data_IF_408752632056
#
_entry.id   IF_408752632056
#
_cell.length_a   1.000
_cell.length_b   1.000
_cell.length_c   1.000
_cell.angle_alpha   90.00
_cell.angle_beta   90.00
_cell.angle_gamma   90.00
#
_symmetry.space_group_name_H-M   'P 1'
#
loop_
_entity.id
_entity.type
_entity.pdbx_description
1 polymer ?
#
# COMPACT_ATOMS: atom_id res chain seq x y z
N UNK A 1 -12.78 0.55 8.73
CA UNK A 1 -12.53 0.84 7.38
C UNK A 1 -13.39 1.47 6.73
N UNK A 2 -14.77 1.67 6.79
CA UNK A 2 -15.32 2.74 6.25
C UNK A 2 -15.06 3.99 6.26
N UNK A 3 -14.98 4.40 7.67
CA UNK A 3 -14.69 5.59 7.96
C UNK A 3 -13.42 6.29 7.14
N UNK A 4 -12.12 5.55 7.12
CA UNK A 4 -11.04 5.61 6.46
C UNK A 4 -11.05 6.17 5.15
N UNK A 5 -11.69 4.82 4.40
CA UNK A 5 -12.16 5.25 3.10
C UNK A 5 -12.83 6.43 2.43
N UNK A 6 -13.80 6.63 3.70
CA UNK A 6 -14.81 7.90 3.30
C UNK A 6 -13.58 9.36 3.63
N UNK A 7 -12.77 9.25 5.06
CA UNK A 7 -12.26 9.90 5.19
C UNK A 7 -11.35 10.28 4.07
N UNK A 8 -10.50 9.67 3.64
CA UNK A 8 -9.51 9.86 2.77
C UNK A 8 -10.10 10.21 1.31
N UNK A 9 -10.82 10.06 0.51
CA UNK A 9 -11.79 10.35 -0.31
C UNK A 9 -12.09 12.04 0.14
N UNK A 10 -13.04 12.49 0.79
CA UNK A 10 -13.19 13.59 1.13
C UNK A 10 -11.68 14.54 1.10
N UNK A 11 -10.82 14.37 2.12
CA UNK A 11 -9.60 15.09 1.89
C UNK A 11 -8.88 15.26 0.47
N UNK A 12 -9.23 14.34 -0.44
CA UNK A 12 -8.44 13.87 -1.92
C UNK A 12 -9.24 15.13 -2.30
N UNK A 13 -10.62 15.03 -2.48
CA UNK A 13 -11.60 15.51 -3.06
C UNK A 13 -11.72 17.28 -2.90
N UNK A 14 -11.34 17.83 -1.36
CA UNK A 14 -11.18 19.21 -1.22
C UNK A 14 -10.50 19.98 -1.38
N UNK A 15 -9.04 18.80 -1.82
CA UNK A 15 -7.64 19.39 -2.49
C UNK A 15 -8.00 19.09 -3.92
N UNK A 16 -8.63 18.72 -4.46
CA UNK A 16 -8.93 18.50 -5.75
C UNK A 16 -8.13 17.60 -6.51
N UNK A 17 -7.42 16.44 -5.84
CA UNK A 17 -6.88 15.34 -5.59
C UNK A 17 -7.75 14.02 -6.12
N UNK A 18 -7.10 13.24 -7.07
CA UNK A 18 -7.78 11.79 -7.48
C UNK A 18 -7.23 10.81 -6.41
N UNK A 19 -7.72 10.06 -6.25
CA UNK A 19 -7.92 8.78 -5.06
C UNK A 19 -8.09 7.52 -6.06
N UNK A 20 -6.53 7.01 -6.12
CA UNK A 20 -5.96 5.68 -6.62
C UNK A 20 -5.27 4.66 -5.87
N UNK A 21 -5.79 4.31 -4.91
CA UNK A 21 -5.90 3.51 -3.51
C UNK A 21 -5.12 2.33 -4.51
N UNK A 22 -3.94 1.71 -3.53
CA UNK A 22 -2.84 0.40 -3.69
C UNK A 22 -3.45 -0.28 -3.09
N UNK A 23 -4.03 -1.24 -3.96
CA UNK A 23 -4.51 -2.72 -3.40
C UNK A 23 -3.27 -4.03 -2.87
N UNK A 24 -1.93 -3.35 -2.75
CA UNK A 24 -0.85 -4.59 -2.48
C UNK A 24 -1.08 -4.93 -0.44
N UNK A 25 -2.16 -3.50 0.19
CA UNK A 25 -2.10 -3.27 1.01
C UNK A 25 -3.30 -4.65 1.42
N UNK A 26 -4.51 -4.63 0.69
CA UNK A 26 -5.58 -5.51 1.33
C UNK A 26 -5.96 -6.56 0.56
N UNK A 27 -5.59 -6.69 -0.63
CA UNK A 27 -5.48 -7.52 -2.38
C UNK A 27 -6.88 -8.22 -1.79
N UNK A 28 -8.03 -7.48 -1.58
CA UNK A 28 -9.35 -7.79 -1.43
C UNK A 28 -9.73 -6.91 -2.56
N UNK A 29 -10.78 -7.93 -3.47
CA UNK A 29 -11.57 -7.15 -4.72
C UNK A 29 -13.03 -6.32 -3.74
N UNK A 30 -13.30 -6.99 -2.69
CA UNK A 30 -14.50 -6.19 -2.25
C UNK A 30 -13.79 -4.78 -1.78
N UNK A 31 -13.02 -4.93 -1.42
CA UNK A 31 -12.44 -3.75 -0.77
C UNK A 31 -11.93 -2.40 -1.54
N UNK A 32 -11.51 -3.27 -2.71
CA UNK A 32 -11.39 -2.24 -3.94
C UNK A 32 -12.92 -1.99 -4.27
N UNK A 33 -13.89 -2.63 -4.58
CA UNK A 33 -15.04 -2.18 -4.54
C UNK A 33 -15.58 -0.55 -3.92
N UNK A 34 -15.04 -1.33 -2.67
CA UNK A 34 -15.54 0.03 -1.69
C UNK A 34 -14.83 1.38 -1.80
N UNK A 35 -13.88 1.21 -2.04
CA UNK A 35 -13.02 2.29 -2.79
C UNK A 35 -13.26 3.03 -4.22
N UNK A 36 -14.20 1.80 -5.19
CA UNK A 36 -14.54 2.69 -5.83
C UNK A 36 -15.90 3.58 -6.28
N UNK A 37 -16.37 2.58 -5.34
CA UNK A 37 -17.83 3.56 -4.94
C UNK A 37 -17.55 4.85 -4.28
N UNK A 38 -16.53 4.91 -3.41
CA UNK A 38 -16.11 5.91 -2.84
C UNK A 38 -15.70 6.91 -3.32
N UNK A 39 -15.33 6.65 -5.00
CA UNK A 39 -14.82 7.95 -5.67
C UNK A 39 -13.20 7.45 -6.31
N UNK A 40 -12.58 6.77 -6.08
CA UNK A 40 -11.75 6.00 -6.67
C UNK A 40 -11.69 6.35 -8.05
N UNK A 41 -10.78 6.74 -8.76
CA UNK A 41 -10.45 7.04 -9.86
C UNK A 41 -9.84 5.84 -10.79
N UNK A 42 -9.85 4.67 -9.89
CA UNK A 42 -8.49 3.17 -10.43
C UNK A 42 -8.21 2.85 -8.89
N UNK A 43 -7.58 1.53 -9.36
CA UNK A 43 -7.03 0.90 -8.40
C UNK A 43 -5.25 0.86 -8.86
N UNK A 44 -4.50 0.96 -7.73
CA UNK A 44 -3.44 0.55 -8.19
C UNK A 44 -3.21 -0.97 -7.91
N UNK A 45 -2.08 -2.11 -8.17
CA UNK A 45 -1.38 -3.13 -7.72
C UNK A 45 -0.17 -3.28 -8.12
N UNK A 46 0.63 -4.11 -7.23
CA UNK A 46 2.14 -4.51 -7.61
C UNK A 46 2.87 -5.31 -8.29
N UNK A 47 1.67 -6.33 -8.93
CA UNK A 47 1.90 -7.38 -9.66
C UNK A 47 0.88 -7.33 -10.84
N UNK A 48 1.65 -7.95 -11.92
CA UNK A 48 -0.04 -8.43 -13.18
C UNK A 48 -0.52 -9.40 -12.72
N UNK A 49 -0.11 -9.87 -12.03
CA UNK A 49 -1.48 -11.12 -10.92
C UNK A 49 -2.32 -10.50 -10.29
N UNK A 50 -1.77 -9.09 -9.56
CA UNK A 50 -2.79 -8.74 -9.03
C UNK A 50 -3.69 -8.57 -8.99
N UNK A 51 -3.16 -7.62 -10.41
CA UNK A 51 -3.98 -6.36 -11.61
C UNK A 51 -4.84 -7.79 -12.09
N UNK A 52 -4.69 -8.70 -12.54
CA UNK A 52 -5.48 -9.92 -13.02
C UNK A 52 -6.85 -10.38 -11.96
N UNK A 53 -6.55 -10.52 -10.83
CA UNK A 53 -7.60 -10.59 -9.89
C UNK A 53 -8.70 -9.32 -9.72
N UNK A 54 -8.03 -7.96 -9.76
CA UNK A 54 -8.82 -6.51 -9.43
C UNK A 54 -9.25 -6.78 -10.99
N UNK A 55 -8.99 -6.53 -11.96
CA UNK A 55 -9.48 -6.77 -13.25
C UNK A 55 -10.60 -7.55 -13.76
N UNK A 56 -10.98 -9.18 -13.29
CA UNK A 56 -11.47 -10.20 -13.21
C UNK A 56 -13.21 -9.96 -12.05
N UNK A 57 -12.52 -9.08 -11.12
CA UNK A 57 -13.77 -8.79 -10.27
C UNK A 57 -14.51 -7.45 -10.63
N UNK A 58 -14.12 -6.59 -11.89
CA UNK A 58 -14.62 -5.69 -12.78
C UNK A 58 -14.72 -4.38 -12.12
N UNK A 59 -12.94 -4.25 -12.00
CA UNK A 59 -12.62 -2.89 -11.39
C UNK A 59 -11.96 -2.30 -12.47
N UNK A 60 -12.63 -0.97 -13.09
CA UNK A 60 -13.00 -0.55 -14.60
C UNK A 60 -11.24 0.03 -15.02
N UNK A 61 -10.22 0.33 -14.05
CA UNK A 61 -9.50 1.03 -14.10
C UNK A 61 -8.04 0.53 -13.18
N UNK A 62 -6.96 -0.26 -13.55
CA UNK A 62 -6.41 -0.55 -12.64
C UNK A 62 -4.49 -0.21 -13.46
N UNK A 63 -3.70 0.04 -12.11
CA UNK A 63 -2.49 0.74 -12.74
C UNK A 63 -1.36 -0.64 -12.37
N UNK A 64 -1.02 -1.33 -12.86
CA UNK A 64 0.38 -1.47 -12.51
C UNK A 64 1.60 -0.82 -12.13
N UNK A 65 2.08 -0.90 -10.55
CA UNK A 65 2.47 -0.02 -10.31
C UNK A 65 4.58 -0.32 -9.88
N UNK A 66 4.83 -1.63 -10.61
CA UNK A 66 5.87 -2.57 -10.75
C UNK A 66 6.43 -2.57 -12.38
N UNK A 67 7.64 -2.48 -12.74
CA UNK A 67 7.87 -2.17 -14.07
C UNK A 67 7.70 -3.95 -14.63
N UNK A 68 7.65 -4.06 -15.97
CA UNK A 68 7.40 -5.37 -16.46
C UNK A 68 8.82 -5.58 -17.37
N UNK A 69 9.82 -6.44 -17.13
CA UNK A 69 10.80 -6.67 -18.10
C UNK A 69 10.95 -7.75 -18.66
N UNK A 70 10.08 -9.11 -18.68
CA UNK A 70 10.20 -10.21 -19.23
C UNK A 70 9.38 -11.05 -20.35
N UNK A 71 9.83 -11.49 -21.35
CA UNK A 71 8.44 -11.82 -22.22
C UNK A 71 7.52 -12.55 -21.62
N UNK A 72 7.55 -13.52 -20.40
CA UNK A 72 6.56 -14.30 -19.88
C UNK A 72 5.43 -13.04 -19.08
N UNK A 73 6.18 -12.13 -18.16
CA UNK A 73 5.32 -11.15 -18.04
C UNK A 73 4.38 -10.05 -18.88
N UNK A 74 5.38 -9.90 -20.19
CA UNK A 74 4.36 -9.34 -21.00
C UNK A 74 3.25 -10.33 -21.26
N UNK A 75 3.33 -11.34 -21.80
CA UNK A 75 2.29 -12.35 -22.02
C UNK A 75 1.13 -12.35 -21.05
N UNK A 76 1.67 -12.00 -19.68
CA UNK A 76 0.79 -12.14 -18.33
C UNK A 76 -0.38 -11.01 -18.54
N UNK A 77 -0.06 -9.64 -18.93
CA UNK A 77 0.43 -8.78 -19.00
C UNK A 77 -1.37 -8.79 -20.55
N UNK A 78 -0.56 -9.26 -21.59
CA UNK A 78 -1.40 -8.92 -22.81
C UNK A 78 -2.76 -9.95 -23.06
N UNK A 79 -2.52 -11.24 -21.81
CA UNK A 79 -4.02 -12.40 -21.46
C UNK A 79 -4.65 -11.41 -20.42
N UNK A 80 -4.31 -10.22 -19.87
CA UNK A 80 -5.54 -9.55 -19.13
C UNK A 80 -5.72 -7.70 -19.84
N UNK A 81 -4.81 -7.65 -20.70
CA UNK A 81 -5.19 -6.64 -21.51
C UNK A 81 -6.73 -6.76 -22.23
N UNK A 82 -7.79 -5.70 -22.32
CA UNK A 82 -8.82 -5.46 -23.00
C UNK A 82 -9.11 -4.20 -22.81
N UNK A 83 -10.12 -3.84 -23.98
CA UNK A 83 -10.72 -2.83 -24.53
C UNK A 83 -11.92 -2.62 -23.53
N UNK A 84 -12.36 -3.25 -22.69
CA UNK A 84 -13.26 -3.22 -21.57
C UNK A 84 -12.96 -2.69 -20.06
N UNK A 85 -11.78 -2.56 -19.91
CA UNK A 85 -10.85 -1.51 -18.70
C UNK A 85 -9.70 -0.88 -18.83
N UNK A 86 -9.55 -0.11 -18.53
CA UNK A 86 -8.29 0.54 -18.77
C UNK A 86 -6.87 -0.42 -18.01
N UNK A 87 -6.02 -0.79 -19.01
CA UNK A 87 -4.79 -1.31 -17.73
C UNK A 87 -3.77 -0.45 -18.38
N UNK A 88 -3.03 0.22 -17.24
CA UNK A 88 -2.31 1.18 -16.98
C UNK A 88 -0.91 0.67 -16.17
N UNK A 89 0.52 0.58 -16.97
CA UNK A 89 1.46 -0.11 -17.00
C UNK A 89 2.67 0.95 -16.87
N UNK A 90 3.33 0.80 -15.60
CA UNK A 90 4.63 1.50 -15.25
C UNK A 90 5.80 1.00 -16.01
N UNK A 91 6.82 1.69 -16.71
CA UNK A 91 7.25 1.58 -17.57
C UNK A 91 9.05 2.44 -16.76
N UNK A 92 9.82 1.63 -16.91
CA UNK A 92 10.94 2.60 -16.62
C UNK A 92 12.43 2.18 -17.78
N UNK A 93 12.47 1.62 -18.73
CA UNK A 93 13.22 1.34 -19.21
C UNK A 93 13.07 0.56 -21.02
N UNK A 94 14.19 0.37 -22.05
CA UNK A 94 13.41 0.44 -23.02
C UNK A 94 13.42 -1.67 -23.14
N UNK A 95 14.27 -2.55 -22.17
CA UNK A 95 13.88 -3.24 -21.95
C UNK A 95 12.34 -4.28 -21.83
N UNK A 96 11.72 -2.92 -21.01
CA UNK A 96 10.72 -3.09 -20.26
C UNK A 96 9.64 -3.08 -21.49
N UNK A 97 9.52 -2.08 -22.19
CA UNK A 97 8.67 -1.50 -23.15
C UNK A 97 9.08 -2.53 -24.83
N UNK A 98 10.05 -2.84 -25.29
CA UNK A 98 10.53 -4.22 -26.03
C UNK A 98 9.98 -5.08 -25.69
N UNK A 99 9.22 -5.66 -24.41
CA UNK A 99 9.23 -7.09 -23.94
C UNK A 99 7.84 -6.65 -24.29
N UNK A 100 6.59 -5.86 -23.92
CA UNK A 100 5.54 -5.53 -24.39
C UNK A 100 5.62 -5.10 -25.66
N UNK A 101 6.10 -4.69 -26.31
CA UNK A 101 5.79 -4.55 -28.04
C UNK A 101 5.93 -5.46 -28.59
N UNK A 102 6.69 -6.69 -28.14
CA UNK A 102 7.16 -8.09 -28.10
C UNK A 102 5.47 -8.91 -28.03
N UNK A 103 4.97 -8.84 -27.40
CA UNK A 103 3.72 -9.60 -26.49
C UNK A 103 2.66 -9.02 -26.90
N UNK A 104 1.52 -7.63 -26.94
CA UNK A 104 0.53 -7.07 -26.81
C UNK A 104 0.40 -7.21 -28.25
N UNK A 105 -1.10 -7.45 -28.23
CA UNK A 105 -1.79 -8.23 -29.71
C UNK A 105 -2.23 -6.50 -29.97
N UNK A 106 -2.20 -6.47 -31.41
CA UNK A 106 -2.46 -5.29 -32.19
C UNK A 106 -3.91 -5.11 -32.19
N UNK A 107 -4.94 -6.04 -31.38
CA UNK A 107 -5.99 -4.88 -31.54
C UNK A 107 -6.05 -4.30 -29.54
N UNK A 108 -5.07 -4.61 -28.95
CA UNK A 108 -5.32 -4.42 -27.79
C UNK A 108 -4.72 -3.11 -27.12
N UNK A 109 -5.00 -1.81 -26.31
CA UNK A 109 -4.93 -0.73 -25.84
C UNK A 109 -4.25 -0.88 -24.60
N UNK A 110 -3.10 0.00 -24.29
CA UNK A 110 -2.65 -0.10 -22.93
C UNK A 110 -1.85 0.92 -22.92
N UNK A 111 -2.34 1.49 -21.20
CA UNK A 111 -1.68 3.17 -21.36
C UNK A 111 -0.49 3.06 -20.95
N UNK A 112 0.55 3.73 -21.16
CA UNK A 112 2.09 3.61 -20.37
C UNK A 112 1.79 4.66 -19.29
N UNK A 113 2.62 4.43 -18.00
CA UNK A 113 3.04 4.79 -16.89
C UNK A 113 4.69 5.71 -17.30
N UNK A 114 5.00 6.60 -17.36
CA UNK A 114 6.87 6.41 -17.07
C UNK A 114 7.10 6.40 -15.70
N UNK A 115 8.07 5.48 -14.79
CA UNK A 115 8.36 5.50 -13.63
C UNK A 115 9.49 6.65 -13.36
N UNK A 116 10.13 7.44 -12.12
CA UNK A 116 10.59 8.36 -11.97
C UNK A 116 11.50 8.09 -11.11
N UNK A 117 12.69 7.42 -11.12
CA UNK A 117 13.66 7.74 -9.80
C UNK A 117 13.78 8.90 -9.42
N UNK A 118 13.39 9.33 -7.96
CA UNK A 118 13.35 10.37 -7.04
C UNK A 118 14.36 9.96 -5.93
N UNK A 119 15.52 9.41 -6.45
CA UNK A 119 16.55 8.92 -5.19
C UNK A 119 16.56 7.86 -4.16
N UNK A 120 15.16 7.18 -4.58
CA UNK A 120 15.12 6.51 -3.90
C UNK A 120 16.14 4.47 -4.08
N UNK A 121 16.13 4.76 -5.53
CA UNK A 121 17.12 4.09 -6.41
C UNK A 121 16.25 2.43 -6.14
N UNK A 122 14.99 2.56 -6.12
CA UNK A 122 14.52 1.05 -6.43
C UNK A 122 14.02 0.73 -7.83
N UNK A 123 13.44 1.41 -8.29
CA UNK A 123 13.03 1.74 -9.99
C UNK A 123 13.00 3.14 -10.50
N UNK A 124 12.80 2.92 -11.57
CA UNK A 124 12.42 4.40 -12.32
C UNK A 124 13.66 4.99 -12.93
N UNK A 125 13.45 5.98 -14.34
CA UNK A 125 13.54 6.45 -15.28
C UNK A 125 14.71 7.96 -14.56
N UNK A 126 16.01 7.92 -14.62
CA UNK A 126 16.84 9.09 -14.67
C UNK A 126 17.57 9.78 -15.47
N UNK A 127 17.63 8.75 -16.44
CA UNK A 127 18.22 9.83 -17.43
C UNK A 127 17.24 10.50 -18.29
N UNK A 128 17.11 11.84 -19.40
CA UNK A 128 16.49 12.50 -19.81
C UNK A 128 16.48 11.70 -21.14
N UNK A 129 17.44 11.56 -21.71
CA UNK A 129 17.48 10.68 -23.11
C UNK A 129 16.38 9.59 -23.02
N UNK A 130 16.57 8.25 -22.28
CA UNK A 130 16.25 7.26 -22.09
C UNK A 130 14.78 7.43 -22.18
N UNK A 131 14.36 8.69 -21.30
CA UNK A 131 12.83 9.16 -20.71
C UNK A 131 12.71 9.34 -22.35
N UNK A 132 12.56 10.78 -22.83
CA UNK A 132 12.33 11.19 -24.52
C UNK A 132 12.36 9.75 -25.56
N UNK A 133 13.48 9.03 -25.44
CA UNK A 133 13.18 7.79 -26.73
C UNK A 133 11.95 6.94 -26.07
N UNK A 134 11.28 6.42 -24.93
CA UNK A 134 10.42 5.92 -24.49
C UNK A 134 8.80 6.68 -24.41
N UNK A 135 9.50 7.99 -24.68
CA UNK A 135 8.18 8.62 -24.76
C UNK A 135 7.93 8.75 -26.64
N UNK A 136 8.79 8.98 -27.11
CA UNK A 136 8.76 9.02 -28.52
C UNK A 136 8.14 6.94 -29.09
N UNK A 137 8.87 6.44 -28.95
CA UNK A 137 8.18 4.63 -28.89
C UNK A 137 6.72 4.87 -28.44
N UNK A 138 6.48 5.24 -27.77
CA UNK A 138 4.94 5.11 -26.77
C UNK A 138 4.22 5.87 -27.57
N UNK A 139 4.59 6.71 -28.43
CA UNK A 139 3.22 7.86 -29.89
C UNK A 139 3.40 7.57 -31.00
N UNK A 140 4.68 5.96 -31.06
CA UNK A 140 5.02 5.76 -32.57
C UNK A 140 3.52 4.27 -32.64
N UNK A 141 3.45 3.84 -31.60
CA UNK A 141 3.08 2.32 -31.49
C UNK A 141 1.41 2.30 -30.64
N UNK A 142 0.95 2.46 -31.93
CA UNK A 142 -0.86 2.45 -31.31
C UNK A 142 -1.84 1.88 -30.67
N UNK A 143 -0.59 0.73 -30.12
CA UNK A 143 -0.88 -0.46 -28.95
C UNK A 143 -0.99 0.28 -27.78
N UNK A 144 -0.12 1.37 -27.75
CA UNK A 144 0.25 2.10 -26.46
C UNK A 144 -0.07 3.24 -26.52
N UNK A 145 -0.47 4.04 -25.02
CA UNK A 145 -0.60 5.70 -25.27
C UNK A 145 0.08 6.18 -23.63
N UNK A 146 0.68 7.27 -24.60
CA UNK A 146 1.49 7.91 -22.89
C UNK A 146 -0.03 8.80 -22.08
N UNK A 147 0.29 7.32 -20.69
CA UNK A 147 -1.09 7.82 -19.71
C UNK A 147 -0.70 9.12 -18.81
N UNK A 148 1.44 8.90 -18.17
CA UNK A 148 1.69 10.29 -17.95
C UNK A 148 2.52 9.56 -17.05
N UNK A 149 3.10 9.96 -15.60
CA UNK A 149 4.48 9.99 -14.78
C UNK A 149 4.01 9.04 -13.50
N UNK A 150 4.58 8.27 -12.79
CA UNK A 150 4.93 8.23 -11.51
C UNK A 150 5.93 8.30 -11.00
N UNK A 151 5.68 9.26 -9.76
CA UNK A 151 6.45 9.14 -8.72
C UNK A 151 6.27 8.54 -7.61
N UNK A 152 7.16 7.55 -6.91
CA UNK A 152 7.04 7.31 -5.52
C UNK A 152 8.37 7.14 -4.85
N UNK A 153 8.10 7.99 -3.62
CA UNK A 153 9.35 8.03 -2.57
C UNK A 153 8.90 7.25 -1.00
N UNK A 154 8.74 5.67 -0.97
CA UNK A 154 8.62 4.79 -0.26
C UNK A 154 9.47 5.19 0.92
N UNK A 155 10.99 5.57 1.01
CA UNK A 155 11.61 5.61 1.93
C UNK A 155 11.06 7.56 3.28
N UNK A 156 10.74 7.87 2.37
CA UNK A 156 9.86 9.11 3.01
C UNK A 156 8.61 9.10 4.04
N UNK A 157 8.06 8.03 3.49
CA UNK A 157 6.73 7.51 4.15
C UNK A 157 6.69 7.72 5.59
N UNK A 158 7.78 6.89 6.54
CA UNK A 158 7.85 6.57 7.84
C UNK A 158 8.91 7.30 8.56
N UNK A 159 9.08 8.54 8.23
CA UNK A 159 9.97 9.65 8.95
C UNK A 159 9.12 9.78 10.15
N UNK A 160 9.70 10.03 11.07
CA UNK A 160 8.58 10.23 12.44
C UNK A 160 8.41 11.37 12.75
N UNK A 161 9.58 12.67 12.16
CA UNK A 161 8.90 13.67 12.49
C UNK A 161 8.61 14.40 10.84
N UNK A 162 7.20 15.16 11.08
CA UNK A 162 6.63 15.82 10.24
C UNK A 162 6.87 16.62 9.15
N UNK A 163 8.00 17.85 9.67
CA UNK A 163 8.04 18.70 9.00
C UNK A 163 9.84 18.33 8.08
N UNK A 164 10.64 17.23 8.64
CA UNK A 164 11.40 16.84 7.70
C UNK A 164 10.54 15.86 7.36
N UNK A 165 9.95 14.95 7.11
CA UNK A 165 8.55 14.77 6.39
C UNK A 165 8.50 14.88 4.97
N UNK A 166 7.66 16.43 5.43
CA UNK A 166 7.14 17.02 4.67
C UNK A 166 8.52 17.86 3.42
N UNK A 167 9.29 18.48 4.30
CA UNK A 167 10.63 18.92 3.70
C UNK A 167 10.94 17.84 2.26
N UNK A 168 11.49 16.50 2.93
CA UNK A 168 11.87 15.79 1.73
C UNK A 168 10.91 15.24 0.54
N UNK A 169 9.98 15.09 0.66
CA UNK A 169 8.42 15.14 0.41
C UNK A 169 8.58 16.21 -0.87
N UNK A 170 8.15 17.39 -0.38
CA UNK A 170 8.67 18.49 -1.68
C UNK A 170 9.66 18.51 -2.55
N UNK A 171 10.71 18.25 -1.53
CA UNK A 171 12.39 18.33 -2.66
C UNK A 171 12.25 16.81 -3.70
N UNK A 172 11.61 15.93 -2.95
CA UNK A 172 11.49 14.74 -4.05
C UNK A 172 10.66 15.19 -5.22
N UNK A 173 9.26 15.94 -5.09
CA UNK A 173 8.62 16.28 -6.37
C UNK A 173 9.13 17.41 -6.85
N UNK A 174 9.99 18.30 -6.67
CA UNK A 174 10.77 19.66 -6.97
C UNK A 174 11.67 18.87 -8.54
N UNK A 175 11.90 17.34 -8.24
CA UNK A 175 13.28 16.78 -9.08
C UNK A 175 12.42 16.57 -10.39
N UNK A 176 11.32 16.78 -10.32
CA UNK A 176 10.48 16.32 -11.79
C UNK A 176 9.96 17.16 -12.57
N UNK A 177 10.72 18.90 -11.92
CA UNK A 177 10.46 19.67 -13.11
C UNK A 177 11.20 19.91 -14.13
N UNK A 178 12.36 19.20 -14.12
CA UNK A 178 13.10 18.86 -15.69
C UNK A 178 12.05 18.02 -16.36
N UNK A 179 11.49 16.49 -16.01
CA UNK A 179 10.37 16.33 -17.33
C UNK A 179 9.28 17.08 -17.26
N UNK A 180 8.83 17.39 -16.66
CA UNK A 180 8.26 18.18 -16.99
C UNK A 180 8.02 19.02 -18.11
N UNK A 181 9.50 19.97 -17.65
CA UNK A 181 9.62 21.22 -19.49
C UNK A 181 10.23 20.52 -20.29
N UNK A 182 10.43 19.02 -20.38
CA UNK A 182 10.39 17.79 -21.59
C UNK A 182 9.62 17.49 -22.00
N UNK A 183 8.35 17.08 -21.81
CA UNK A 183 7.06 17.10 -21.79
C UNK A 183 6.45 18.20 -22.32
N UNK A 184 6.00 19.11 -21.74
CA UNK A 184 5.92 20.83 -22.44
C UNK A 184 6.50 21.24 -23.85
N UNK A 185 8.10 21.06 -23.94
CA UNK A 185 8.83 21.40 -24.82
C UNK A 185 8.15 20.62 -26.13
N UNK A 186 7.87 18.89 -25.55
CA UNK A 186 7.23 18.04 -27.44
C UNK A 186 5.62 18.42 -27.06
N UNK A 187 5.40 19.03 -26.63
CA UNK A 187 3.44 19.61 -26.80
C UNK A 187 3.08 18.57 -25.87
N UNK A 188 3.20 17.73 -25.47
CA UNK A 188 2.80 16.11 -24.75
C UNK A 188 2.31 16.56 -23.48
N UNK A 189 1.25 15.78 -22.80
CA UNK A 189 0.39 16.37 -21.57
C UNK A 189 0.60 14.88 -20.68
N UNK A 190 0.98 15.19 -19.76
CA UNK A 190 0.60 13.97 -18.58
C UNK A 190 -0.50 14.28 -18.05
N UNK A 191 -1.66 13.12 -18.35
CA UNK A 191 -3.17 13.15 -17.73
C UNK A 191 -3.15 12.57 -16.36
N UNK A 192 -2.20 11.68 -16.17
CA UNK A 192 -1.92 10.99 -15.09
C UNK A 192 -0.33 11.51 -13.84
N UNK A 193 -0.28 12.08 -13.09
CA UNK A 193 1.20 12.17 -12.57
C UNK A 193 0.72 11.59 -11.11
N UNK A 194 0.83 10.50 -11.01
CA UNK A 194 0.72 9.47 -9.73
C UNK A 194 1.89 8.85 -8.61
N UNK A 195 1.25 9.33 -6.96
CA UNK A 195 2.02 8.76 -6.43
C UNK A 195 1.96 8.99 -5.21
N UNK A 196 2.81 9.84 -3.72
CA UNK A 196 2.55 9.69 -2.62
C UNK A 196 2.14 8.25 -2.13
N UNK A 197 1.79 8.25 -0.58
CA UNK A 197 0.72 7.81 -0.10
C UNK A 197 1.01 8.24 1.49
N UNK A 198 0.33 6.76 2.44
CA UNK A 198 0.23 7.09 3.68
C UNK A 198 0.48 8.10 4.19
N UNK A 199 1.75 7.95 4.40
CA UNK A 199 2.43 8.67 5.21
C UNK A 199 2.93 10.45 4.50
N UNK A 200 2.34 10.62 3.54
CA UNK A 200 2.35 12.15 2.53
C UNK A 200 1.21 12.75 2.22
N UNK A 201 0.09 11.91 2.54
CA UNK A 201 -0.94 12.05 1.22
C UNK A 201 -1.65 13.97 1.98
N UNK A 202 -1.26 14.38 3.08
CA UNK A 202 -1.75 15.86 3.52
C UNK A 202 -0.43 16.37 3.01
N UNK A 203 0.41 15.99 2.90
CA UNK A 203 1.57 17.26 2.49
C UNK A 203 1.83 17.16 0.61
N UNK A 204 1.26 15.79 -0.41
CA UNK A 204 1.46 15.44 -1.60
C UNK A 204 0.31 16.27 -2.12
N UNK A 205 -0.62 16.69 -1.30
CA UNK A 205 -2.13 17.37 -2.16
C UNK A 205 -1.39 18.75 -2.63
N UNK A 206 -0.62 19.04 -1.86
CA UNK A 206 -0.23 20.47 -2.14
C UNK A 206 0.44 20.44 -3.58
N UNK A 207 0.80 19.40 -4.15
CA UNK A 207 1.63 19.43 -5.45
C UNK A 207 0.99 19.96 -6.27
N UNK A 208 1.06 21.03 -7.04
CA UNK A 208 0.23 21.42 -8.05
C UNK A 208 -0.12 20.44 -9.15
N UNK A 209 1.14 19.66 -10.10
CA UNK A 209 1.02 18.87 -10.89
C UNK A 209 0.57 17.22 -10.96
N UNK A 210 0.50 16.88 -9.19
CA UNK A 210 -0.11 15.51 -9.34
C UNK A 210 -1.61 15.57 -9.32
N UNK A 211 -2.23 14.49 -9.44
CA UNK A 211 -3.20 14.39 -10.10
C UNK A 211 -4.13 13.11 -9.24
N UNK A 212 -3.17 11.96 -8.85
CA UNK A 212 -4.30 10.91 -8.16
C UNK A 212 -2.45 10.69 -7.12
N UNK A 213 -3.16 10.28 -5.56
CA UNK A 213 -2.54 9.40 -4.83
C UNK A 213 -2.70 8.31 -4.52
N UNK A 214 -1.56 7.43 -4.23
CA UNK A 214 -1.57 5.90 -4.12
C UNK A 214 -1.18 5.66 -2.78
N UNK A 215 -2.30 6.15 -2.23
CA UNK A 215 -2.50 5.27 -0.57
C UNK A 215 -2.90 4.19 -0.09
N UNK A 216 -2.50 3.37 0.16
CA UNK A 216 -2.52 1.71 0.96
C UNK A 216 -2.61 1.77 2.43
N UNK A 217 -2.08 2.09 3.07
CA UNK A 217 -1.97 1.69 4.71
C UNK A 217 -3.35 2.52 5.36
N UNK A 218 -3.90 3.81 5.18
CA UNK A 218 -4.69 4.54 5.27
C UNK A 218 -5.85 3.72 5.85
N UNK A 219 -6.47 2.60 4.71
CA UNK A 219 -7.30 2.63 5.01
C UNK A 219 -7.61 1.24 6.12
N UNK A 220 -6.55 0.11 6.63
CA UNK A 220 -6.62 -0.18 7.87
C UNK A 220 -5.74 0.70 8.89
N UNK A 221 -4.72 1.05 8.61
CA UNK A 221 -3.45 1.81 9.60
C UNK A 221 -2.45 0.54 10.05
N UNK A 222 -1.27 0.56 10.96
CA UNK A 222 -1.18 -0.16 11.62
C UNK A 222 0.04 0.24 12.74
N UNK A 223 0.96 -0.35 13.49
CA UNK A 223 1.66 0.55 14.54
C UNK A 223 3.11 1.18 13.98
N UNK A 224 3.15 0.56 12.65
CA UNK A 224 4.49 1.00 12.35
C UNK A 224 3.91 2.38 12.04
N UNK A 225 2.71 3.17 11.18
CA UNK A 225 1.83 4.29 10.97
C UNK A 225 1.91 5.50 11.81
N UNK A 226 1.26 4.22 12.87
CA UNK A 226 1.22 5.47 14.42
C UNK A 226 2.17 5.44 15.09
N UNK A 227 3.12 5.56 14.79
CA UNK A 227 4.35 5.91 14.99
C UNK A 227 4.91 7.31 14.43
N UNK A 228 4.31 7.29 13.15
CA UNK A 228 4.75 8.07 12.92
C UNK A 228 4.48 9.58 13.12
N UNK A 229 4.84 10.81 12.95
CA UNK A 229 3.96 11.89 13.84
C UNK A 229 3.30 12.81 12.60
N UNK A 230 2.29 13.49 13.33
CA UNK A 230 1.38 14.57 12.35
C UNK A 230 2.34 15.99 12.34
N UNK A 231 0.96 16.71 11.55
CA UNK A 231 1.33 18.66 11.66
C UNK A 231 0.97 18.48 13.15
N UNK A 232 -0.11 17.78 13.80
CA UNK A 232 -0.05 18.22 15.08
C UNK A 232 -0.28 17.89 16.32
N UNK A 233 0.67 16.39 16.40
CA UNK A 233 0.09 15.56 16.93
C UNK A 233 1.79 14.57 16.72
N UNK A 234 2.29 14.08 17.89
CA UNK A 234 3.68 13.04 17.78
C UNK A 234 3.46 11.57 17.47
N UNK A 235 1.87 11.62 17.27
CA UNK A 235 1.15 10.45 16.58
C UNK A 235 0.00 10.53 15.47
N UNK A 236 0.54 9.57 14.20
CA UNK A 236 -0.44 9.89 13.41
C UNK A 236 -1.98 9.57 13.73
N UNK A 237 -3.00 10.76 13.16
CA UNK A 237 -4.54 10.49 13.79
C UNK A 237 -5.23 10.47 12.68
N UNK A 238 -4.73 10.27 11.92
CA UNK A 238 -5.58 10.88 10.40
C UNK A 238 -6.68 9.69 9.78
N UNK A 239 -6.23 8.57 10.65
CA UNK A 239 -7.21 7.39 10.13
C UNK A 239 -7.69 6.20 11.15
N UNK A 240 -8.30 5.47 11.45
CA UNK A 240 -8.80 4.94 12.40
C UNK A 240 -8.09 3.09 12.53
N UNK A 241 -7.54 2.79 13.56
CA UNK A 241 -7.17 1.25 13.27
C UNK A 241 -8.14 0.34 12.81
N UNK A 242 -8.39 -0.67 11.79
CA UNK A 242 -8.90 -1.27 11.03
C UNK A 242 -8.78 -2.72 10.66
N UNK A 243 -7.98 -3.27 10.96
CA UNK A 243 -7.58 -4.06 11.12
C UNK A 243 -6.78 -4.95 12.19
N UNK A 244 -7.48 -5.72 12.86
CA UNK A 244 -6.29 -6.86 13.94
C UNK A 244 -6.49 -8.11 13.48
N UNK A 245 -5.03 -8.99 14.43
CA UNK A 245 -5.19 -10.56 14.31
C UNK A 245 -5.83 -10.70 15.73
N UNK A 246 -6.57 -11.37 15.67
CA UNK A 246 -7.28 -12.10 16.85
C UNK A 246 -6.34 -13.74 17.22
N UNK A 247 -5.87 -13.72 18.28
CA UNK A 247 -5.23 -14.90 19.51
C UNK A 247 -5.89 -15.10 20.61
N UNK A 248 -5.97 -15.90 20.96
CA UNK A 248 -5.68 -17.15 22.14
C UNK A 248 -4.77 -17.09 23.17
N UNK A 249 -5.07 -16.46 24.57
CA UNK A 249 -4.30 -16.43 25.31
C UNK A 249 -4.20 -18.33 25.62
N UNK A 250 -3.58 -19.01 25.39
CA UNK A 250 -2.95 -20.24 25.71
C UNK A 250 -2.23 -21.19 26.62
N UNK A 251 -1.18 -20.05 27.24
CA UNK A 251 -0.36 -20.49 28.45
C UNK A 251 -0.07 -19.93 29.17
N UNK A 252 -0.06 -19.89 30.70
CA UNK A 252 0.91 -18.57 31.50
C UNK A 252 1.71 -19.54 32.02
N UNK A 253 2.98 -19.96 31.67
CA UNK A 253 4.23 -20.32 32.32
C UNK A 253 4.38 -19.38 33.78
N UNK A 254 4.39 -18.08 33.74
CA UNK A 254 4.39 -17.23 35.10
C UNK A 254 3.35 -16.38 35.17
N UNK A 255 2.98 -15.53 36.41
CA UNK A 255 2.56 -14.46 36.38
C UNK A 255 2.58 -13.75 35.57
N UNK A 256 3.96 -12.99 35.28
CA UNK A 256 4.39 -11.97 34.54
C UNK A 256 4.15 -12.14 32.72
N UNK A 257 3.89 -13.01 32.12
CA UNK A 257 4.19 -13.38 31.11
C UNK A 257 2.77 -14.78 30.47
N UNK A 258 2.08 -14.14 29.97
CA UNK A 258 1.05 -15.02 29.10
C UNK A 258 1.49 -15.40 27.53
N UNK A 259 1.04 -17.00 26.78
CA UNK A 259 1.53 -17.16 25.55
C UNK A 259 0.13 -16.97 24.95
N UNK A 260 0.23 -16.86 23.31
CA UNK A 260 -0.96 -16.33 22.76
C UNK A 260 -0.34 -17.20 21.79
N UNK A 261 -1.68 -17.69 20.86
CA UNK A 261 -1.14 -19.20 19.53
C UNK A 261 -1.32 -17.71 18.25
N UNK A 262 0.00 -16.30 18.51
CA UNK A 262 0.10 -15.71 17.25
C UNK A 262 1.17 -15.55 16.94
N UNK A 263 2.50 -15.83 16.24
CA UNK A 263 3.46 -15.86 16.36
C UNK A 263 4.10 -15.16 14.81
N UNK A 264 5.04 -15.52 14.51
CA UNK A 264 5.95 -14.93 12.98
C UNK A 264 4.78 -15.70 11.84
N UNK A 265 3.57 -16.28 11.64
CA UNK A 265 2.90 -16.93 10.66
C UNK A 265 1.11 -15.66 10.94
N UNK A 266 1.19 -15.78 12.00
CA UNK A 266 0.15 -14.43 12.21
C UNK A 266 0.63 -12.90 11.83
N UNK A 267 1.60 -12.37 12.17
CA UNK A 267 1.58 -10.90 12.12
C UNK A 267 3.22 -11.20 10.82
N UNK A 268 2.98 -9.83 10.71
CA UNK A 268 4.55 -9.26 9.84
C UNK A 268 6.16 -9.03 11.26
N UNK A 269 6.72 -8.97 10.87
CA UNK A 269 8.05 -9.00 11.46
C UNK A 269 9.01 -8.06 11.27
N UNK A 270 8.78 -7.25 10.13
CA UNK A 270 9.93 -6.51 9.45
C UNK A 270 9.69 -4.99 9.72
N UNK A 271 9.39 -4.84 11.03
CA UNK A 271 9.17 -3.43 11.75
C UNK A 271 8.87 -3.35 12.96
N UNK A 272 8.11 -3.33 13.45
CA UNK A 272 7.85 -2.95 14.72
C UNK A 272 6.80 -4.14 15.16
N UNK A 273 6.87 -4.30 16.52
CA UNK A 273 6.04 -5.62 17.13
C UNK A 273 4.35 -4.89 17.37
N UNK A 274 3.63 -6.23 16.94
CA UNK A 274 2.05 -6.20 17.54
C UNK A 274 1.99 -5.55 18.86
N UNK A 275 0.51 -4.71 18.58
CA UNK A 275 0.25 -4.43 19.97
C UNK A 275 -1.05 -5.03 20.51
N UNK A 276 -1.12 -5.16 21.88
CA UNK A 276 -2.44 -5.72 22.42
C UNK A 276 -3.91 -4.99 22.68
N UNK A 277 -4.72 -4.69 21.91
CA UNK A 277 -5.58 -3.80 21.98
C UNK A 277 -6.63 -3.68 23.62
N UNK A 278 -6.27 -2.86 24.09
CA UNK A 278 -6.81 -2.46 25.40
C UNK A 278 -5.90 -2.71 26.43
N UNK A 279 -4.85 -3.18 26.24
CA UNK A 279 -3.22 -3.57 26.75
C UNK A 279 -2.34 -2.70 26.50
N UNK A 280 -1.94 -1.74 26.13
CA UNK A 280 -0.71 -1.17 25.62
C UNK A 280 0.35 -1.07 26.16
N UNK A 281 0.12 -1.26 27.23
CA UNK A 281 1.07 -1.10 28.70
C UNK A 281 1.97 -2.90 28.40
N UNK A 282 1.54 -3.82 28.20
CA UNK A 282 2.15 -4.92 27.67
C UNK A 282 3.21 -4.97 26.69
N UNK A 283 3.87 -5.94 26.39
CA UNK A 283 4.75 -6.15 25.18
C UNK A 283 4.73 -7.00 24.59
N UNK A 284 4.62 -6.84 23.65
CA UNK A 284 4.58 -8.57 23.03
C UNK A 284 6.07 -8.93 22.73
N UNK A 285 6.26 -10.52 22.44
CA UNK A 285 8.18 -10.62 22.31
C UNK A 285 7.00 -11.97 20.90
N UNK A 286 7.71 -12.47 19.98
CA UNK A 286 7.54 -13.04 19.04
C UNK A 286 8.27 -14.91 19.90
N UNK A 287 7.86 -15.50 20.23
CA UNK A 287 8.41 -16.84 20.63
C UNK A 287 8.39 -18.09 19.46
N UNK A 288 8.22 -18.10 18.97
CA UNK A 288 8.54 -19.14 17.13
C UNK A 288 6.84 -18.72 15.99
N UNK A 289 6.92 -19.80 15.55
CA UNK A 289 6.05 -19.46 14.37
C UNK A 289 4.78 -19.27 14.75
N UNK A 290 4.12 -20.38 15.67
CA UNK A 290 3.20 -20.24 16.27
C UNK A 290 3.00 -19.29 17.34
N UNK A 291 3.94 -18.55 18.13
CA UNK A 291 3.42 -18.33 19.65
C UNK A 291 4.01 -16.91 19.53
N UNK A 292 3.03 -15.70 20.38
CA UNK A 292 3.46 -15.04 20.71
C UNK A 292 3.65 -14.51 22.60
N UNK A 293 4.25 -13.83 22.94
CA UNK A 293 4.38 -13.69 24.50
C UNK A 293 4.16 -12.71 24.70
N UNK A 294 2.93 -12.05 25.82
CA UNK A 294 2.76 -10.71 25.87
C UNK A 294 3.54 -10.76 27.38
N UNK A 295 4.05 -9.46 27.78
CA UNK A 295 5.31 -9.37 29.14
C UNK A 295 4.47 -8.10 29.71
N UNK A 296 4.41 -7.82 31.03
CA UNK A 296 4.70 -6.42 31.96
C UNK A 296 6.39 -6.28 32.22
N UNK A 297 6.37 -5.02 31.08
CA UNK A 297 7.98 -4.88 31.13
C UNK A 297 8.67 -4.89 32.68
N UNK A 298 8.06 -3.91 33.48
CA UNK A 298 8.70 -4.03 34.72
C UNK A 298 8.64 -5.07 35.56
N UNK A 299 7.81 -6.29 35.55
CA UNK A 299 8.55 -7.24 36.22
C UNK A 299 9.41 -8.15 35.95
N UNK A 300 10.25 -8.16 34.32
CA UNK A 300 11.60 -7.81 34.91
C UNK A 300 12.88 -7.41 35.75
N UNK A 301 12.50 -6.30 35.96
CA UNK A 301 13.22 -6.00 36.91
C UNK A 301 13.23 -5.92 38.48
N UNK A 302 11.65 -6.26 38.84
CA UNK A 302 11.00 -6.23 40.03
C UNK A 302 10.39 -7.77 39.84
N UNK A 303 11.29 -9.25 40.07
CA UNK A 303 10.41 -10.49 40.46
C UNK A 303 9.57 -10.70 41.74
N UNK A 304 9.15 -9.44 42.78
CA UNK A 304 8.23 -9.42 43.76
C UNK A 304 7.61 -8.65 43.22
N UNK A 305 7.09 -8.46 41.66
CA UNK A 305 5.47 -8.06 41.27
C UNK A 305 4.67 -8.69 40.99
N UNK A 306 3.81 -9.36 41.72
CA UNK A 306 2.88 -9.91 41.36
C UNK A 306 1.71 -10.19 40.68
N UNK A 307 1.25 -8.32 40.57
CA UNK A 307 0.27 -8.18 39.68
C UNK A 307 0.21 -8.88 38.12
N UNK A 308 -1.02 -9.46 38.40
CA UNK A 308 -1.56 -10.03 37.14
C UNK A 308 -1.24 -9.16 35.89
N UNK A 309 -1.82 -10.07 34.64
CA UNK A 309 -1.45 -9.30 33.75
C UNK A 309 -3.23 -8.90 32.91
N UNK A 310 -4.00 -8.92 33.99
CA UNK A 310 -5.53 -8.36 33.41
C UNK A 310 -6.45 -9.70 32.34
N UNK A 311 -5.67 -10.32 31.75
CA UNK A 311 -5.44 -11.91 31.20
C UNK A 311 -5.78 -13.33 31.29
N UNK A 312 -7.00 -14.19 31.34
CA UNK A 312 -6.72 -15.35 31.45
C UNK A 312 -6.56 -16.64 30.50
N UNK A 313 -5.94 -17.33 30.66
CA UNK A 313 -6.29 -18.22 30.05
C UNK A 313 -7.61 -18.96 29.28
N UNK A 314 -7.32 -18.84 27.74
CA UNK A 314 -8.98 -18.78 26.52
C UNK A 314 -9.02 -17.56 26.73
N UNK A 315 -8.81 -16.10 26.79
CA UNK A 315 -9.46 -14.82 25.88
C UNK A 315 -8.65 -15.24 25.38
N UNK A 316 -9.92 -14.26 24.27
CA UNK A 316 -9.23 -14.10 22.64
C UNK A 316 -9.07 -12.15 22.77
N UNK A 317 -7.53 -11.84 22.54
CA UNK A 317 -7.10 -10.90 22.40
C UNK A 317 -7.04 -10.40 20.97
N UNK A 318 -7.41 -9.13 20.60
CA UNK A 318 -6.85 -8.83 19.39
C UNK A 318 -5.90 -7.75 19.56
N UNK A 319 -4.74 -7.99 18.56
CA UNK A 319 -3.62 -6.85 18.17
C UNK A 319 -3.45 -6.33 17.09
N UNK A 320 -3.27 -4.92 17.49
CA UNK A 320 -3.01 -3.95 15.97
C UNK A 320 -1.49 -4.69 15.01
N UNK A 321 -1.95 -4.90 13.62
CA UNK A 321 -0.64 -5.35 13.23
C UNK A 321 0.30 -4.81 13.32
N UNK A 322 1.48 -5.26 13.09
CA UNK A 322 2.71 -3.99 13.29
C UNK A 322 2.54 -3.17 11.62
N UNK A 323 2.97 -4.41 10.39
CA UNK A 323 2.93 -3.73 9.50
C UNK A 323 1.39 -4.60 8.50
N UNK A 324 0.62 -3.66 7.99
CA UNK A 324 -0.69 -4.38 7.93
C UNK A 324 -0.25 -5.05 6.10
N UNK A 325 0.54 -4.23 5.06
CA UNK A 325 0.70 -5.27 4.17
C UNK A 325 1.34 -6.71 3.94
N UNK A 326 2.57 -7.20 4.73
CA UNK A 326 2.76 -8.52 4.72
C UNK A 326 2.01 -9.50 5.59
N UNK A 327 1.36 -9.07 6.66
CA UNK A 327 0.67 -9.27 7.64
C UNK A 327 -0.64 -9.78 6.80
N UNK A 328 -1.29 -8.97 6.44
CA UNK A 328 -2.66 -9.47 5.18
C UNK A 328 -2.40 -11.05 4.43
N UNK A 329 -1.10 -10.75 3.83
CA UNK A 329 -0.17 -11.68 3.26
C UNK A 329 -0.29 -13.28 4.05
N UNK A 330 -0.19 -13.50 4.65
CA UNK A 330 -0.37 -14.28 6.15
C UNK A 330 -1.27 -15.00 6.24
N UNK A 331 -2.49 -14.42 5.75
CA UNK A 331 -3.90 -14.81 5.79
C UNK A 331 -5.02 -15.26 4.98
N UNK A 332 -5.48 -15.85 4.56
CA UNK A 332 -6.36 -16.23 3.50
C UNK A 332 -7.62 -15.03 3.13
N UNK A 333 -8.17 -14.63 4.20
CA UNK A 333 -9.35 -14.46 4.31
C UNK A 333 -9.50 -12.89 5.41
N UNK A 334 -10.17 -12.36 5.56
CA UNK A 334 -10.72 -11.06 6.34
C UNK A 334 -12.22 -11.75 7.43
N UNK A 335 -12.31 -11.67 8.69
CA UNK A 335 -13.62 -12.15 9.12
C UNK A 335 -13.94 -10.31 9.60
N UNK A 336 -15.18 -10.11 8.99
CA UNK A 336 -16.06 -8.76 9.31
C UNK A 336 -16.42 -8.61 10.27
N UNK A 337 -15.87 -7.49 11.04
CA UNK A 337 -16.85 -7.16 12.17
C UNK A 337 -17.45 -6.13 11.75
N UNK A 338 -18.58 -6.02 12.72
CA UNK A 338 -19.65 -4.52 12.68
C UNK A 338 -19.79 -3.94 13.68
N UNK A 339 -20.22 -2.81 14.07
CA UNK A 339 -20.37 -1.82 15.21
C UNK A 339 -20.89 -2.67 17.16
N UNK A 340 -22.09 -3.50 16.21
CA UNK A 340 -22.41 -4.54 17.55
C UNK A 340 -21.09 -5.45 17.99
N UNK A 341 -20.04 -5.59 17.42
CA UNK A 341 -19.11 -6.41 18.05
C UNK A 341 -19.38 -8.09 17.29
N UNK A 342 -20.13 -8.13 16.08
CA UNK A 342 -20.25 -9.61 15.80
C UNK A 342 -19.76 -9.60 14.67
N UNK A 343 -19.20 -10.75 14.28
CA UNK A 343 -18.46 -11.13 12.40
C UNK A 343 -19.35 -12.15 11.84
N UNK A 344 -20.16 -10.61 10.68
CA UNK A 344 -21.29 -10.78 9.75
C UNK A 344 -20.77 -11.49 9.01
N UNK A 345 -19.46 -12.01 8.45
CA UNK A 345 -19.00 -12.55 7.38
C UNK A 345 -18.09 -12.96 6.96
N UNK A 346 -17.51 -13.04 5.91
CA UNK A 346 -15.64 -12.94 5.94
C UNK A 346 -15.40 -12.45 4.00
N UNK A 347 -14.67 -11.66 4.14
CA UNK A 347 -14.23 -11.69 2.50
C UNK A 347 -12.46 -11.97 2.01
N UNK A 348 -12.60 -12.34 1.07
CA UNK A 348 -11.67 -13.53 0.72
C UNK A 348 -10.19 -12.89 0.18
N UNK A 349 -9.07 -12.77 0.62
CA UNK A 349 -7.86 -12.28 0.15
C UNK A 349 -7.26 -12.72 -1.30
N UNK A 350 -8.35 -13.08 -2.03
CA UNK A 350 -8.16 -13.27 -3.20
C UNK A 350 -6.60 -12.88 -4.14
N UNK A 351 -5.88 -11.89 -4.32
CA UNK A 351 -4.86 -11.76 -4.49
C UNK A 351 -3.90 -12.27 -3.77
N UNK A 352 -4.43 -12.59 -2.79
CA UNK A 352 -2.69 -13.24 -1.82
C UNK A 352 -2.12 -14.51 -2.44
N UNK A 353 -0.76 -14.30 -2.33
CA UNK A 353 0.12 -15.44 -3.31
C UNK A 353 0.27 -14.86 -5.08
N UNK A 354 -0.67 -13.75 -5.33
CA UNK A 354 0.09 -13.11 -6.46
C UNK A 354 1.39 -12.16 -6.48
N UNK A 355 2.09 -12.93 -6.27
CA UNK A 355 3.40 -12.33 -6.12
C UNK A 355 4.34 -12.45 -7.57
N UNK A 356 3.83 -12.36 -9.25
CA UNK A 356 4.79 -12.65 -10.03
C UNK A 356 4.48 -11.37 -11.51
#
# INVERSE_FOLDING_TARGET
MDANIGAMAKHLASHHKGFRPHAKTHKCPTIAKAQMAAGAVGICTAKVSEAAVMLNAGISSVLVTSPVSTRQKAQAVNAIASNEAELLLVVDSVVGLDALEAEIDANKTVGVVLDLDVVMGRTGLREDDVFLRLLDRIHEDPRFYFAGVQHYAGHIMHIPEFEKRREKSLRSWDRLATKFQLLEQRGVRADIVTGGGTGTYDIDVGIEHLTDLQVGSYIFMDEEYRQVGGADSDRFKGFDLALTVACTAISQPQPSAITVDGGYKAFASDSVNPVCDGLPELQFRFAGDEHGVLLRPQAADNPGDNQGLGVMLGDVLEFAVPHCDPTVNLHDQYWVREEDGMVHGYWPISARGCSW
#
